data_IF_840145877792
#
_entry.id   IF_840145877792
#
_cell.length_a   1.000
_cell.length_b   1.000
_cell.length_c   1.000
_cell.angle_alpha   90.00
_cell.angle_beta   90.00
_cell.angle_gamma   90.00
#
_symmetry.space_group_name_H-M   'P 1'
#
loop_
_entity.id
_entity.type
_entity.pdbx_description
1 polymer ?
#
# COMPACT_ATOMS: atom_id res chain seq x y z
N UNK A 1 -2.47 12.68 -5.39
CA UNK A 1 -2.64 12.81 -3.61
C UNK A 1 -1.33 11.52 -3.64
N UNK A 2 -0.32 11.86 -2.92
CA UNK A 2 0.43 11.35 -2.31
C UNK A 2 0.35 10.46 -1.13
N UNK A 3 0.60 9.09 -1.13
CA UNK A 3 0.84 8.15 0.63
C UNK A 3 2.03 8.23 0.87
N UNK A 4 2.62 8.63 1.66
CA UNK A 4 3.88 8.14 2.18
C UNK A 4 4.34 7.04 2.55
N UNK A 5 3.25 6.68 3.19
CA UNK A 5 3.39 5.25 3.60
C UNK A 5 3.76 3.84 3.28
N UNK A 6 3.13 4.10 2.00
CA UNK A 6 2.79 2.77 0.65
C UNK A 6 4.90 2.56 0.83
N UNK A 7 5.83 4.28 0.27
CA UNK A 7 7.07 3.75 -0.01
C UNK A 7 7.56 3.17 1.78
N UNK A 8 6.87 3.92 2.35
CA UNK A 8 8.25 3.32 4.27
C UNK A 8 7.52 2.31 4.50
N UNK A 9 6.81 1.96 4.20
CA UNK A 9 6.55 -0.07 4.28
C UNK A 9 7.07 -0.88 3.52
N UNK A 10 7.53 0.13 2.14
CA UNK A 10 7.92 -1.04 1.07
C UNK A 10 9.61 -1.30 1.65
N UNK A 11 10.07 0.02 1.95
CA UNK A 11 11.62 0.13 2.37
C UNK A 11 12.04 -0.36 3.61
N UNK A 12 11.03 -0.58 4.22
CA UNK A 12 10.91 -1.15 6.02
C UNK A 12 11.26 -3.07 5.55
N UNK A 13 10.66 -3.12 4.66
CA UNK A 13 10.96 -4.79 4.66
C UNK A 13 11.90 -5.07 3.32
N UNK A 14 12.48 -3.66 2.72
CA UNK A 14 13.92 -3.85 2.34
C UNK A 14 13.08 -4.50 0.99
N UNK A 15 11.80 -4.14 0.40
CA UNK A 15 11.60 -4.90 -0.84
C UNK A 15 11.51 -3.76 -2.30
N UNK A 16 12.18 -4.00 -3.12
CA UNK A 16 12.34 -2.59 -4.86
C UNK A 16 10.62 -2.81 -4.80
N UNK A 17 10.74 -1.56 -5.80
CA UNK A 17 9.19 -1.58 -6.34
C UNK A 17 8.68 -2.13 -6.93
N UNK A 18 9.52 -3.05 -7.80
CA UNK A 18 9.09 -4.46 -8.95
C UNK A 18 8.41 -5.32 -7.74
N UNK A 19 8.84 -5.39 -7.13
CA UNK A 19 8.59 -6.67 -6.05
C UNK A 19 7.23 -6.56 -5.73
N UNK A 20 6.57 -5.21 -5.06
CA UNK A 20 5.22 -4.60 -4.62
C UNK A 20 4.21 -4.42 -6.01
N UNK A 21 4.70 -3.97 -7.18
CA UNK A 21 3.96 -3.65 -8.44
C UNK A 21 3.64 -5.55 -8.80
N UNK A 22 4.54 -6.35 -8.18
CA UNK A 22 4.61 -7.94 -8.97
C UNK A 22 3.10 -8.57 -7.95
N UNK A 23 3.07 -7.84 -6.58
CA UNK A 23 1.76 -8.35 -6.02
C UNK A 23 0.73 -7.26 -5.91
N UNK A 24 0.47 -6.45 -6.78
CA UNK A 24 -0.38 -5.85 -7.16
C UNK A 24 -0.71 -6.67 -8.80
N UNK A 25 0.44 -6.68 -9.53
CA UNK A 25 -0.20 -7.26 -11.01
C UNK A 25 0.26 -6.06 -11.92
N UNK A 26 0.44 -5.21 -11.16
CA UNK A 26 1.14 -4.03 -12.18
C UNK A 26 2.34 -3.52 -12.61
N UNK A 27 3.13 -2.78 -13.58
CA UNK A 27 4.29 -2.73 -14.12
C UNK A 27 4.64 -1.93 -13.10
N UNK A 28 6.25 -2.35 -12.57
CA UNK A 28 7.01 -1.44 -11.87
C UNK A 28 7.11 0.11 -11.98
N UNK A 29 6.70 0.49 -13.49
CA UNK A 29 6.46 2.17 -13.88
C UNK A 29 5.37 2.76 -12.80
N UNK A 30 4.53 1.92 -13.46
CA UNK A 30 2.94 1.57 -13.12
C UNK A 30 2.61 2.35 -11.03
N UNK A 31 3.34 1.25 -10.42
CA UNK A 31 3.53 1.59 -9.53
C UNK A 31 4.14 2.35 -8.68
N UNK A 32 5.25 2.82 -9.42
CA UNK A 32 6.26 3.93 -8.99
C UNK A 32 5.38 5.26 -9.49
N UNK A 33 4.14 5.00 -10.00
CA UNK A 33 3.84 6.88 -10.18
C UNK A 33 2.41 6.69 -8.64
N UNK A 34 2.23 5.44 -8.20
CA UNK A 34 1.12 5.18 -6.62
C UNK A 34 2.45 6.51 -5.92
N UNK A 35 3.83 5.79 -5.88
CA UNK A 35 5.07 6.41 -4.76
C UNK A 35 4.95 7.57 -5.12
N UNK A 36 5.37 8.40 -5.92
CA UNK A 36 5.12 9.85 -6.78
C UNK A 36 3.74 10.52 -6.48
N UNK A 37 2.62 9.97 -6.31
CA UNK A 37 1.30 10.76 -6.58
C UNK A 37 0.70 11.06 -7.57
N UNK A 38 1.63 10.42 -8.71
CA UNK A 38 0.85 11.34 -10.16
C UNK A 38 0.04 10.30 -10.28
N UNK A 39 -0.50 8.95 -9.88
CA UNK A 39 -1.88 8.61 -10.14
C UNK A 39 -2.47 7.58 -8.64
N UNK A 40 -3.63 7.96 -8.85
CA UNK A 40 -4.37 7.95 -7.70
C UNK A 40 -4.26 6.52 -7.36
N UNK A 41 -4.37 5.67 -6.02
CA UNK A 41 -4.59 4.36 -6.09
C UNK A 41 -6.00 3.91 -5.70
N UNK A 42 -6.48 3.37 -6.47
CA UNK A 42 -7.81 2.17 -6.95
C UNK A 42 -7.97 1.20 -5.33
N UNK A 43 -9.19 1.54 -4.71
CA UNK A 43 -9.44 1.17 -3.55
C UNK A 43 -8.93 -0.49 -3.56
N UNK A 44 -9.32 -1.32 -4.80
CA UNK A 44 -8.36 -2.25 -4.39
C UNK A 44 -7.41 -2.78 -4.21
N UNK A 45 -6.50 -2.01 -4.83
CA UNK A 45 -5.05 -2.03 -4.66
C UNK A 45 -4.47 -1.21 -3.63
N UNK A 46 -5.38 -0.78 -2.56
CA UNK A 46 -5.33 -0.20 -1.54
C UNK A 46 -5.44 -1.79 -0.50
N UNK A 47 -6.46 -2.16 -0.96
CA UNK A 47 -7.05 -2.96 0.21
C UNK A 47 -5.75 -4.82 0.05
N UNK A 48 -5.16 -5.22 -1.37
CA UNK A 48 -4.30 -5.65 -1.58
C UNK A 48 -2.59 -5.31 -0.67
N UNK A 49 -2.34 -3.58 -0.89
CA UNK A 49 -1.40 -3.46 -0.19
C UNK A 49 -1.63 -3.69 1.40
N UNK A 50 -2.80 -3.16 2.18
CA UNK A 50 -3.48 -3.34 3.26
C UNK A 50 -2.97 -4.80 4.05
N UNK A 51 -3.50 -5.70 3.43
CA UNK A 51 -3.58 -7.40 3.53
C UNK A 51 -1.95 -7.85 3.55
N UNK A 52 -0.63 -7.52 2.69
CA UNK A 52 0.30 -7.97 2.04
C UNK A 52 1.07 -7.06 3.51
N UNK A 53 0.75 -6.16 3.73
CA UNK A 53 1.77 -5.52 4.82
C UNK A 53 1.12 -5.59 6.22
N UNK A 54 -0.29 -6.18 6.02
CA UNK A 54 -0.99 -6.48 7.16
C UNK A 54 -1.07 -5.20 8.19
N UNK A 55 -1.44 -4.48 7.43
CA UNK A 55 -1.69 -3.40 8.34
C UNK A 55 -3.30 -2.43 7.77
N UNK A 56 -3.81 -1.79 8.28
CA UNK A 56 -5.73 -1.54 7.80
C UNK A 56 -5.46 -0.28 6.67
N UNK A 57 -6.07 0.19 5.81
CA UNK A 57 -6.32 0.93 5.12
C UNK A 57 -6.36 2.77 5.35
N UNK A 58 -6.35 2.45 6.70
CA UNK A 58 -6.40 3.84 7.53
C UNK A 58 -5.08 4.02 7.92
N UNK A 59 -4.12 3.11 7.86
CA UNK A 59 -2.96 3.33 8.31
C UNK A 59 -1.86 4.40 6.86
N UNK A 60 -2.70 3.54 6.03
CA UNK A 60 -1.69 3.53 4.22
C UNK A 60 -2.41 5.16 4.27
N UNK A 61 -3.39 5.75 4.41
CA UNK A 61 -4.18 6.81 4.31
C UNK A 61 -3.63 7.84 4.96
N UNK A 62 -3.10 7.83 6.08
CA UNK A 62 -2.61 8.82 6.98
C UNK A 62 -4.23 8.97 8.30
N UNK A 63 -5.02 8.07 8.19
CA UNK A 63 -6.14 8.58 9.20
C UNK A 63 -6.10 8.39 10.39
N UNK A 64 -4.72 7.24 10.56
CA UNK A 64 -4.36 6.80 11.81
C UNK A 64 -3.27 6.21 12.14
N UNK A 65 -2.21 6.66 13.19
CA UNK A 65 -1.08 5.76 13.33
C UNK A 65 -1.28 4.62 13.99
N UNK A 66 -1.91 4.14 14.57
CA UNK A 66 -2.38 2.29 14.27
C UNK A 66 -1.89 1.79 13.63
N UNK A 67 -0.87 0.72 13.31
CA UNK A 67 -0.45 0.12 11.82
C UNK A 67 -1.42 -1.66 12.49
N UNK A 68 -2.27 -1.52 13.36
CA UNK A 68 -2.82 -3.20 13.56
C UNK A 68 -3.83 -2.98 12.53
N UNK A 69 -4.42 -4.16 11.93
CA UNK A 69 -5.22 -4.02 10.65
C UNK A 69 -6.75 -4.16 11.90
N UNK A 70 -8.09 -3.66 11.15
CA UNK A 70 -8.69 -3.87 11.61
C UNK A 70 -9.07 -5.38 11.91
N UNK A 71 -9.60 -5.80 12.92
CA UNK A 71 -10.86 -7.81 12.55
C UNK A 71 -11.37 -7.90 11.73
N UNK A 72 -11.10 -8.80 10.81
CA UNK A 72 -11.88 -8.94 9.84
C UNK A 72 -13.01 -9.64 9.74
N UNK A 73 -14.39 -9.22 9.26
CA UNK A 73 -15.88 -9.93 9.70
C UNK A 73 -15.74 -11.02 8.88
N UNK A 74 -15.85 -11.97 9.69
CA UNK A 74 -16.22 -13.39 9.30
C UNK A 74 -17.83 -13.35 8.69
N UNK A 75 -17.88 -13.35 7.35
CA UNK A 75 -19.74 -13.19 7.04
C UNK A 75 -20.26 -14.20 6.21
#
# INVERSE_FOLDING_TARGET
MKFVRIRNLREDKDLYQKDVAEVLGISQQYYSEYENGNRSIPIFHLIKLAEFYNVSIDYIVGLTDNTKPYSRKIS
#
